data_IF_049319836134
#
_entry.id   IF_049319836134
#
_cell.length_a   1.000
_cell.length_b   1.000
_cell.length_c   1.000
_cell.angle_alpha   90.00
_cell.angle_beta   90.00
_cell.angle_gamma   90.00
#
_symmetry.space_group_name_H-M   'P 1'
#
loop_
_entity.id
_entity.type
_entity.pdbx_description
1 polymer ?
#
# COMPACT_ATOMS: atom_id res chain seq x y z
N UNK A 1 6.90 21.75 4.87
CA UNK A 1 6.62 20.48 3.87
C UNK A 1 5.60 20.42 3.14
N UNK A 2 5.44 20.31 1.88
CA UNK A 2 4.48 19.73 1.05
C UNK A 2 3.92 18.56 1.16
N UNK A 3 2.68 18.31 1.50
CA UNK A 3 2.46 17.23 1.79
C UNK A 3 2.33 16.71 -0.15
N UNK A 4 3.24 15.91 0.13
CA UNK A 4 3.47 15.34 -1.44
C UNK A 4 2.16 14.03 -1.51
N UNK A 5 1.78 14.14 -2.30
CA UNK A 5 0.74 13.58 -2.97
C UNK A 5 1.39 12.23 -3.14
N UNK A 6 0.38 10.83 -2.54
CA UNK A 6 0.65 9.57 -2.62
C UNK A 6 -0.76 8.70 -2.14
N UNK A 7 -0.12 7.28 -2.22
CA UNK A 7 -1.11 6.80 -1.35
C UNK A 7 -1.22 6.92 0.31
N UNK A 8 -2.12 7.06 1.03
CA UNK A 8 -2.04 6.12 2.27
C UNK A 8 -2.04 4.84 2.86
N UNK A 9 -1.54 4.35 3.66
CA UNK A 9 -1.25 2.97 4.09
C UNK A 9 -1.30 3.42 6.04
N UNK A 10 -1.23 2.32 6.60
CA UNK A 10 -0.85 2.29 8.06
C UNK A 10 -0.47 0.74 8.94
N UNK A 11 0.66 0.45 9.72
CA UNK A 11 0.89 -0.45 10.17
C UNK A 11 -0.30 -1.14 10.66
N UNK A 12 -1.51 -1.60 11.05
CA UNK A 12 -2.35 -2.00 11.43
C UNK A 12 -3.93 -1.86 10.41
N UNK A 13 -4.38 -2.97 10.73
CA UNK A 13 -5.80 -3.31 10.36
C UNK A 13 -6.73 -2.24 10.81
N UNK A 14 -7.98 -2.21 10.15
CA UNK A 14 -9.00 -1.26 11.13
C UNK A 14 -8.56 0.40 11.39
N UNK A 15 -7.86 0.91 10.71
CA UNK A 15 -7.56 1.94 11.62
C UNK A 15 -8.53 2.97 10.66
N UNK A 16 -9.37 2.57 9.52
CA UNK A 16 -10.72 3.20 9.37
C UNK A 16 -11.76 2.21 9.54
N UNK A 17 -12.90 2.57 10.56
CA UNK A 17 -13.62 1.99 10.65
C UNK A 17 -15.35 1.91 10.76
N UNK A 18 -15.47 3.05 9.43
CA UNK A 18 -16.71 3.29 8.91
C UNK A 18 -17.63 1.62 8.60
N UNK A 19 -18.54 1.38 8.54
CA UNK A 19 -18.95 0.66 8.33
C UNK A 19 -19.24 0.19 6.28
N UNK A 20 -19.01 -0.89 5.87
CA UNK A 20 -18.38 -0.89 4.42
C UNK A 20 -17.20 -0.62 4.29
N UNK A 21 -16.30 -0.36 4.75
CA UNK A 21 -14.74 0.20 4.28
C UNK A 21 -14.07 -1.46 4.57
N UNK A 22 -13.27 -1.55 3.16
CA UNK A 22 -12.34 -2.53 3.12
C UNK A 22 -10.99 -2.66 3.16
N UNK A 23 -10.34 -3.27 3.79
CA UNK A 23 -8.47 -3.05 3.80
C UNK A 23 -7.81 -4.09 2.88
N UNK A 24 -6.64 -3.57 2.56
CA UNK A 24 -6.46 -4.43 1.63
C UNK A 24 -4.98 -4.65 2.22
N UNK A 25 -4.53 -5.79 2.60
CA UNK A 25 -3.25 -6.04 3.65
C UNK A 25 -1.86 -6.13 2.05
N UNK A 26 -0.82 -5.12 2.80
CA UNK A 26 0.35 -5.50 1.63
C UNK A 26 1.17 -6.16 2.68
N UNK A 27 1.78 -7.66 2.50
CA UNK A 27 2.60 -8.03 3.33
C UNK A 27 3.62 -7.83 3.39
N UNK A 28 4.75 -7.88 4.95
CA UNK A 28 6.45 -7.75 4.96
C UNK A 28 6.60 -8.48 3.89
N UNK A 29 7.77 -8.05 2.70
CA UNK A 29 8.57 -8.45 1.83
C UNK A 29 8.07 -8.38 0.53
N UNK A 30 6.39 -7.74 0.25
CA UNK A 30 5.87 -7.24 -0.57
C UNK A 30 7.54 -6.76 -1.72
N UNK A 31 7.77 -7.22 -3.02
CA UNK A 31 8.13 -6.48 -4.13
C UNK A 31 7.40 -5.26 -4.21
N UNK A 32 8.71 -4.15 -4.02
CA UNK A 32 8.29 -2.68 -4.43
C UNK A 32 8.42 -2.30 -5.88
N UNK A 33 7.51 -2.14 -6.97
CA UNK A 33 7.91 -1.74 -7.82
C UNK A 33 9.18 -0.57 -8.46
N UNK A 34 10.07 -0.76 -8.93
CA UNK A 34 11.24 0.24 -9.03
C UNK A 34 10.72 1.48 -9.17
N UNK A 35 9.85 2.08 -9.47
CA UNK A 35 9.20 3.50 -9.66
C UNK A 35 8.66 3.85 -8.10
N UNK A 36 8.27 3.28 -7.61
CA UNK A 36 7.90 3.31 -6.17
C UNK A 36 8.37 3.39 -4.95
N UNK A 37 8.13 4.27 -4.03
CA UNK A 37 8.47 4.11 -2.16
C UNK A 37 7.46 4.42 -1.59
N UNK A 38 7.75 3.45 -0.49
CA UNK A 38 7.00 3.42 0.83
C UNK A 38 7.81 4.22 1.95
N UNK A 39 7.43 5.28 2.16
CA UNK A 39 7.71 6.14 3.24
C UNK A 39 7.29 6.11 4.51
N UNK A 40 7.84 6.00 5.63
CA UNK A 40 7.12 6.25 6.94
C UNK A 40 7.22 7.71 7.43
N UNK A 41 6.10 8.12 7.53
CA UNK A 41 5.73 9.38 8.21
C UNK A 41 5.45 9.50 9.42
N UNK A 42 5.57 8.76 10.25
CA UNK A 42 5.26 8.59 11.77
C UNK A 42 4.59 8.31 11.97
N UNK A 43 4.41 8.04 13.89
CA UNK A 43 3.25 7.67 14.64
C UNK A 43 1.77 9.04 14.40
N UNK A 44 0.60 8.15 14.06
CA UNK A 44 -0.62 9.19 13.89
C UNK A 44 -1.13 9.03 15.01
N UNK A 45 -0.88 9.93 16.25
CA UNK A 45 -2.23 9.59 17.81
C UNK A 45 -3.75 9.08 17.80
N UNK A 46 -3.99 10.42 16.74
CA UNK A 46 -5.63 9.86 16.27
C UNK A 46 -5.81 8.62 16.12
N UNK A 47 -5.02 7.84 15.39
CA UNK A 47 -5.15 6.72 14.12
C UNK A 47 -4.71 5.71 16.11
N UNK A 48 -3.82 6.11 16.10
CA UNK A 48 -3.27 5.01 17.14
C UNK A 48 -2.16 4.27 15.91
N UNK A 49 -1.65 4.63 14.72
CA UNK A 49 -1.21 3.72 14.34
C UNK A 49 0.21 4.71 13.16
N UNK A 50 1.48 4.00 12.96
CA UNK A 50 2.21 4.62 12.45
C UNK A 50 1.76 4.90 10.86
N UNK A 51 1.48 6.01 10.30
CA UNK A 51 0.73 6.31 8.94
C UNK A 51 2.35 6.05 7.75
N UNK A 52 2.43 5.33 6.58
CA UNK A 52 2.93 5.11 5.75
C UNK A 52 2.84 5.71 4.30
N UNK A 53 3.37 6.20 3.21
CA UNK A 53 2.46 6.50 2.02
C UNK A 53 3.78 6.01 0.90
N UNK A 54 2.63 5.55 -0.11
CA UNK A 54 3.51 5.30 -1.36
C UNK A 54 3.63 6.53 -2.41
N UNK A 55 4.64 6.05 -2.72
CA UNK A 55 5.01 8.01 -4.03
C UNK A 55 5.64 7.70 -4.70
N UNK A 56 5.47 8.36 -5.88
CA UNK A 56 6.54 8.12 -7.17
C UNK A 56 8.52 8.26 -6.30
N UNK A 57 9.29 7.54 -7.03
CA UNK A 57 10.25 7.32 -6.39
C UNK A 57 11.08 8.84 -7.54
N UNK A 58 11.00 9.35 -8.05
CA UNK A 58 11.14 10.06 -9.12
C UNK A 58 10.64 11.44 -8.68
N UNK A 59 9.75 11.37 -7.69
CA UNK A 59 9.06 12.84 -7.19
C UNK A 59 7.51 13.07 -8.45
N UNK A 60 7.81 12.48 -9.21
CA UNK A 60 6.64 13.32 -10.42
C UNK A 60 6.56 11.75 -11.42
N UNK A 61 5.27 11.68 -11.45
CA UNK A 61 4.56 10.79 -12.75
C UNK A 61 3.65 11.02 -13.48
N UNK A 62 3.50 10.65 -14.29
CA UNK A 62 2.25 10.74 -14.87
C UNK A 62 0.54 9.82 -14.05
N UNK A 63 -0.58 10.24 -14.42
CA UNK A 63 -1.10 9.62 -13.52
C UNK A 63 -1.42 7.81 -14.10
N UNK A 64 -1.67 7.86 -15.27
CA UNK A 64 -1.43 6.36 -16.08
C UNK A 64 -0.44 5.43 -15.46
N UNK A 65 0.96 6.04 -15.38
CA UNK A 65 2.51 5.64 -14.48
C UNK A 65 1.85 5.01 -13.35
N UNK A 66 1.54 6.01 -12.07
CA UNK A 66 1.35 5.93 -11.15
C UNK A 66 0.12 4.72 -11.02
N UNK A 67 -1.07 4.48 -11.60
CA UNK A 67 -1.98 4.00 -11.37
C UNK A 67 -1.35 2.56 -11.89
N UNK A 68 -0.63 2.34 -13.38
CA UNK A 68 -0.17 0.74 -13.71
C UNK A 68 1.10 0.39 -12.30
N UNK A 69 1.71 1.14 -11.69
CA UNK A 69 2.56 1.14 -10.87
C UNK A 69 1.93 0.03 -9.89
N UNK A 70 0.90 1.64 -8.90
CA UNK A 70 0.34 0.61 -7.84
C UNK A 70 -0.77 -0.65 -8.01
N UNK A 71 -0.95 -1.11 -9.51
CA UNK A 71 -1.37 -2.28 -9.76
C UNK A 71 -0.56 -3.09 -9.73
N UNK A 72 0.49 -2.91 -10.44
CA UNK A 72 1.63 -4.13 -10.20
C UNK A 72 2.07 -4.56 -8.46
N UNK A 73 1.78 -3.43 -7.82
CA UNK A 73 2.32 -3.31 -6.44
C UNK A 73 1.30 -4.54 -5.84
N UNK A 74 -0.01 -3.82 -6.09
CA UNK A 74 -1.17 -4.66 -5.44
C UNK A 74 -1.04 -6.27 -5.93
N UNK A 75 -0.54 -6.70 -7.43
CA UNK A 75 -0.17 -7.89 -7.94
C UNK A 75 0.65 -8.86 -7.05
N UNK A 76 1.70 -7.83 -6.74
CA UNK A 76 2.60 -8.44 -5.75
C UNK A 76 2.47 -8.95 -4.57
N UNK A 77 1.99 -7.76 -3.60
CA UNK A 77 1.20 -8.16 -2.42
C UNK A 77 0.18 -9.29 -2.66
N UNK A 78 -0.66 -9.78 -3.88
CA UNK A 78 -1.17 -11.07 -3.63
C UNK A 78 -0.09 -12.15 -3.91
N UNK A 79 0.94 -12.32 -4.72
CA UNK A 79 1.95 -12.81 -4.76
C UNK A 79 2.54 -13.36 -3.48
N UNK A 80 2.35 -12.17 -2.69
CA UNK A 80 3.28 -12.48 -1.04
C UNK A 80 2.13 -13.12 -0.35
N UNK A 81 0.89 -12.94 -0.52
CA UNK A 81 -0.16 -12.78 0.63
C UNK A 81 -0.25 -14.86 0.26
N UNK A 82 -0.22 -15.03 -0.86
CA UNK A 82 -0.45 -16.63 -1.52
C UNK A 82 0.90 -17.41 -1.05
N UNK A 83 2.37 -17.10 -1.21
CA UNK A 83 3.66 -17.18 -0.64
C UNK A 83 3.31 -17.64 0.83
N UNK A 84 2.53 -16.63 1.64
CA UNK A 84 2.51 -17.25 2.73
C UNK A 84 0.98 -18.19 3.38
N UNK A 85 0.74 -18.01 2.27
CA UNK A 85 -0.47 -19.34 2.73
C UNK A 85 -2.08 -18.13 3.14
N UNK A 86 -1.99 -17.24 2.61
CA UNK A 86 -2.78 -16.01 3.62
C UNK A 86 -4.32 -15.88 2.52
N UNK A 87 -3.58 -16.39 1.17
CA UNK A 87 -5.01 -16.00 0.18
C UNK A 87 -4.77 -17.41 -0.36
N UNK A 88 -5.96 -18.26 -0.73
CA UNK A 88 -5.66 -18.96 -1.78
C UNK A 88 -7.03 -18.71 -2.79
N UNK A 89 -5.71 -19.00 -3.96
CA UNK A 89 -6.38 -18.26 -5.74
C UNK A 89 -7.20 -19.79 -5.98
N UNK A 90 -8.59 -19.92 -6.61
CA UNK A 90 -9.31 -20.54 -6.64
C UNK A 90 -9.65 -20.36 -8.21
N UNK A 91 -9.53 -21.29 -9.19
CA UNK A 91 -9.60 -20.84 -10.78
C UNK A 91 -10.80 -21.73 -11.16
N UNK A 92 -11.74 -20.86 -11.69
CA UNK A 92 -13.22 -21.63 -11.75
C UNK A 92 -13.02 -22.10 -12.54
#
# INVERSE_FOLDING_TARGET
>A
MLAGGGTSLFDRSGVFTKEGWLSFEIPDGTVIPASLIVRNDGWRKCFKASHYQIESLAGRMTKEAMVGALDNFARNAIVRAVELGRVTLTVD
#
